data_IF_772170035742
#
_entry.id   IF_772170035742
#
_cell.length_a   1.000
_cell.length_b   1.000
_cell.length_c   1.000
_cell.angle_alpha   90.00
_cell.angle_beta   90.00
_cell.angle_gamma   90.00
#
_symmetry.space_group_name_H-M   'P 1'
#
loop_
_entity.id
_entity.type
_entity.pdbx_description
1 polymer ?
#
# COMPACT_ATOMS: atom_id res chain seq x y z
N UNK A 1 -12.59 -13.88 -13.14
CA UNK A 1 -13.47 -13.46 -11.49
C UNK A 1 -13.17 -11.88 -11.63
N UNK A 2 -14.06 -11.03 -11.24
CA UNK A 2 -14.04 -9.70 -11.55
C UNK A 2 -13.66 -9.33 -10.12
N UNK A 3 -13.19 -8.45 -9.80
CA UNK A 3 -12.78 -8.16 -8.45
C UNK A 3 -13.96 -7.31 -7.76
N UNK A 4 -14.18 -8.36 -5.90
CA UNK A 4 -15.03 -7.32 -5.75
C UNK A 4 -14.94 -6.56 -5.29
N UNK A 5 -15.82 -5.27 -5.50
CA UNK A 5 -15.16 -3.88 -4.93
C UNK A 5 -15.27 -3.89 -3.11
N UNK A 6 -14.38 -2.84 -2.76
CA UNK A 6 -14.27 -2.73 -1.16
C UNK A 6 -15.64 -2.46 -0.53
N UNK A 7 -15.62 -2.99 0.69
CA UNK A 7 -16.71 -2.65 1.75
C UNK A 7 -16.81 -1.24 2.17
N UNK A 8 -17.43 -0.65 2.83
CA UNK A 8 -17.45 0.56 3.81
C UNK A 8 -15.92 0.84 4.55
N UNK A 9 -15.37 -0.71 5.25
CA UNK A 9 -14.47 -0.44 6.00
C UNK A 9 -13.27 -0.30 5.44
N UNK A 10 -13.40 -1.24 4.36
CA UNK A 10 -11.74 -1.29 3.37
C UNK A 10 -12.11 0.13 2.78
N UNK A 11 -12.95 0.93 2.19
CA UNK A 11 -12.67 2.31 1.84
C UNK A 11 -12.53 3.11 2.68
N UNK A 12 -12.76 3.21 4.45
CA UNK A 12 -12.11 4.19 5.20
C UNK A 12 -10.97 3.84 5.04
N UNK A 13 -10.44 2.62 5.41
CA UNK A 13 -9.07 2.01 5.73
C UNK A 13 -8.31 2.82 4.28
N UNK A 14 -8.37 2.51 2.81
CA UNK A 14 -7.99 3.44 1.68
C UNK A 14 -8.01 5.10 2.14
N UNK A 15 -9.38 5.21 2.27
CA UNK A 15 -9.28 6.69 2.67
C UNK A 15 -8.42 7.39 3.87
N UNK A 16 -8.34 6.66 4.60
CA UNK A 16 -6.81 6.85 6.15
C UNK A 16 -5.75 6.78 5.77
N UNK A 17 -5.16 5.93 4.93
CA UNK A 17 -4.18 6.12 4.19
C UNK A 17 -3.59 6.81 2.90
N UNK A 18 -4.98 7.17 2.45
CA UNK A 18 -4.25 8.48 1.63
C UNK A 18 -4.01 9.92 2.54
N UNK A 19 -5.69 10.03 3.16
CA UNK A 19 -4.90 11.03 4.54
C UNK A 19 -3.41 11.01 5.33
N UNK A 20 -3.39 9.97 5.92
CA UNK A 20 -1.67 9.81 6.20
C UNK A 20 -0.80 10.21 5.52
N UNK A 21 -0.80 9.32 4.34
CA UNK A 21 0.08 10.34 3.07
C UNK A 21 0.61 11.37 2.87
N UNK A 22 -0.75 11.88 3.24
CA UNK A 22 -0.76 13.31 2.53
C UNK A 22 -0.73 14.33 3.85
N UNK A 23 -0.52 14.00 5.31
CA UNK A 23 -0.31 15.14 6.09
C UNK A 23 1.19 14.71 6.40
N UNK A 24 1.89 13.48 6.15
CA UNK A 24 3.24 13.31 6.07
C UNK A 24 4.15 13.62 4.80
N UNK A 25 5.91 13.69 5.66
CA UNK A 25 6.63 13.39 4.22
C UNK A 25 6.36 12.39 3.60
N UNK A 26 5.40 12.09 2.65
CA UNK A 26 4.75 10.64 2.21
C UNK A 26 6.39 10.06 2.27
N UNK A 27 6.18 8.46 2.75
CA UNK A 27 6.78 7.43 3.00
C UNK A 27 7.88 7.10 2.13
N UNK A 28 7.90 7.46 1.12
CA UNK A 28 9.19 6.83 0.28
C UNK A 28 9.83 8.71 -0.33
N UNK A 29 9.19 9.29 -0.85
CA UNK A 29 9.73 10.63 -1.39
C UNK A 29 8.32 11.82 -0.49
N UNK A 30 8.94 12.85 0.31
CA UNK A 30 8.00 13.83 0.79
C UNK A 30 6.69 14.09 0.00
N UNK A 31 5.17 14.64 0.28
CA UNK A 31 4.43 14.66 -0.28
C UNK A 31 4.30 16.22 -0.28
N UNK A 32 4.35 17.10 -1.45
CA UNK A 32 4.36 18.26 -1.53
C UNK A 32 3.51 18.53 -2.35
N UNK A 33 2.46 17.35 -3.09
CA UNK A 33 1.40 17.70 -3.94
C UNK A 33 0.63 16.38 -3.16
N UNK A 34 -0.63 16.27 -2.85
CA UNK A 34 -1.59 15.31 -2.92
C UNK A 34 -2.39 14.37 -3.98
N UNK A 35 -2.02 14.81 -5.28
CA UNK A 35 -2.12 13.97 -6.11
C UNK A 35 -0.78 13.07 -6.85
N UNK A 36 0.75 13.32 -5.95
CA UNK A 36 1.60 12.96 -6.21
C UNK A 36 1.58 11.82 -5.85
N UNK A 37 0.92 10.58 -5.66
CA UNK A 37 0.95 9.30 -4.98
C UNK A 37 0.10 8.56 -5.53
N UNK A 38 -0.28 7.65 -5.50
CA UNK A 38 -1.63 5.98 -5.57
C UNK A 38 -1.47 5.09 -4.72
N UNK A 39 -2.77 4.79 -4.59
CA UNK A 39 -3.00 3.39 -3.75
C UNK A 39 -2.43 2.18 -4.65
N UNK A 40 -1.26 1.70 -4.30
CA UNK A 40 -0.76 0.83 -4.92
C UNK A 40 -1.25 -0.40 -4.00
N UNK A 41 -2.22 -1.81 -4.68
CA UNK A 41 -2.81 -2.93 -4.39
C UNK A 41 -1.27 -4.04 -4.26
N UNK A 42 -0.21 -4.45 -3.24
CA UNK A 42 0.83 -4.80 -3.47
C UNK A 42 0.91 -5.97 -3.97
N UNK A 43 -0.37 -7.16 -3.66
CA UNK A 43 -0.45 -8.05 -4.92
C UNK A 43 -2.47 -8.15 -5.12
N UNK A 44 -2.82 -6.86 -5.88
CA UNK A 44 -3.82 -6.57 -6.37
C UNK A 44 -4.96 -7.07 -5.17
N UNK A 45 -5.92 -6.08 -5.36
CA UNK A 45 -7.53 -6.02 -5.45
C UNK A 45 -8.35 -7.55 -4.69
N UNK A 46 -8.11 -8.66 -5.35
CA UNK A 46 -8.74 -9.63 -5.48
C UNK A 46 -7.70 -10.68 -4.42
N UNK A 47 -6.40 -10.37 -4.04
CA UNK A 47 -5.32 -11.15 -3.26
C UNK A 47 -6.30 -12.00 -1.77
N UNK A 48 -5.79 -12.91 -1.56
CA UNK A 48 -5.99 -13.36 -0.54
C UNK A 48 -5.11 -14.95 -0.07
N UNK A 49 -4.69 -14.54 0.94
CA UNK A 49 -3.42 -15.71 1.86
C UNK A 49 -3.99 -16.28 2.83
N UNK A 50 -3.82 -17.40 2.89
CA UNK A 50 -4.24 -18.47 3.90
C UNK A 50 -5.77 -18.58 4.35
N UNK A 51 -6.40 -18.36 3.28
CA UNK A 51 -7.76 -18.12 3.08
C UNK A 51 -8.47 -16.85 3.42
N UNK A 52 -7.42 -15.49 3.87
CA UNK A 52 -7.90 -14.22 4.96
C UNK A 52 -8.04 -13.39 3.17
N UNK A 53 -8.94 -12.59 2.92
CA UNK A 53 -8.59 -11.49 1.88
C UNK A 53 -8.13 -10.32 2.41
N UNK A 54 -7.25 -10.37 1.55
CA UNK A 54 -5.80 -9.09 1.80
C UNK A 54 -5.41 -7.90 1.18
N UNK A 55 -6.27 -8.19 -0.12
CA UNK A 55 -6.08 -7.30 -1.29
C UNK A 55 -6.38 -5.80 -1.09
N UNK A 56 -7.19 -4.99 -0.31
CA UNK A 56 -7.94 -4.30 -0.54
C UNK A 56 -7.57 -3.46 0.89
N UNK A 57 -6.55 -4.62 1.42
CA UNK A 57 -5.48 -3.88 3.15
C UNK A 57 -4.51 -4.17 3.00
N UNK A 58 -4.19 -4.39 1.79
CA UNK A 58 -2.28 -4.82 1.27
C UNK A 58 -1.95 -3.56 0.33
N UNK A 59 -2.08 -2.03 0.95
CA UNK A 59 -2.02 -1.43 0.15
C UNK A 59 -0.74 -0.71 0.81
N UNK A 60 -0.14 0.58 -0.29
CA UNK A 60 0.61 1.07 0.42
C UNK A 60 0.88 2.72 -0.46
N UNK A 61 0.72 3.80 -0.27
CA UNK A 61 1.14 4.77 -1.05
C UNK A 61 2.36 4.90 -2.08
N UNK A 62 2.07 4.92 -3.13
CA UNK A 62 3.47 5.12 -4.12
C UNK A 62 3.75 6.43 -4.90
N UNK A 63 4.43 6.96 -5.08
CA UNK A 63 4.41 7.98 -5.88
C UNK A 63 4.30 7.77 -7.36
N UNK A 64 3.61 8.56 -7.94
CA UNK A 64 3.02 8.68 -9.24
C UNK A 64 4.42 7.46 -10.53
N UNK A 65 5.38 8.66 -10.24
CA UNK A 65 6.58 8.82 -11.08
C UNK A 65 6.74 6.77 -10.62
N UNK A 66 6.25 5.99 -9.88
CA UNK A 66 6.80 4.85 -9.29
C UNK A 66 6.06 4.08 -9.75
N UNK A 67 4.78 4.34 -10.01
CA UNK A 67 3.75 3.03 -9.86
C UNK A 67 2.36 3.31 -11.23
N UNK A 68 2.69 4.97 -11.87
CA UNK A 68 1.77 4.80 -12.87
C UNK A 68 2.31 3.83 -14.25
N UNK A 69 1.67 3.47 -15.37
CA UNK A 69 2.04 2.06 -15.98
C UNK A 69 2.46 3.42 -17.33
N UNK A 70 2.22 4.57 -17.33
CA UNK A 70 2.65 5.64 -18.36
C UNK A 70 4.37 5.74 -18.46
N UNK A 71 4.54 5.48 -17.09
CA UNK A 71 5.95 6.01 -16.56
C UNK A 71 6.39 4.69 -16.62
N UNK A 72 8.14 5.38 -17.07
CA UNK A 72 9.40 4.63 -17.50
C UNK A 72 10.32 4.47 -16.90
N UNK A 73 10.22 4.90 -15.14
CA UNK A 73 11.06 4.95 -13.98
C UNK A 73 11.70 3.31 -14.13
N UNK A 74 12.62 3.66 -14.05
CA UNK A 74 13.57 1.98 -13.44
C UNK A 74 13.20 1.90 -12.42
N UNK A 75 12.22 2.24 -11.45
CA UNK A 75 11.55 2.06 -10.15
C UNK A 75 10.36 1.72 -9.98
N UNK A 76 9.87 1.76 -11.48
CA UNK A 76 8.15 1.95 -11.48
C UNK A 76 7.87 0.03 -10.52
N UNK A 77 7.33 0.30 -9.46
CA UNK A 77 6.45 -1.13 -9.26
C UNK A 77 5.81 -1.79 -9.73
N UNK A 78 5.01 -1.53 -11.16
CA UNK A 78 4.39 -2.47 -11.68
C UNK A 78 5.40 -2.95 -12.84
N UNK A 79 6.84 -2.53 -13.54
CA UNK A 79 7.21 -3.02 -14.37
C UNK A 79 8.73 -3.72 -13.68
N UNK A 80 9.04 -3.32 -12.72
CA UNK A 80 10.92 -3.11 -11.94
C UNK A 80 10.41 -3.40 -10.37
N UNK A 81 9.67 -4.43 -10.08
CA UNK A 81 9.37 -4.70 -8.72
C UNK A 81 10.88 -5.18 -7.73
N UNK A 82 11.71 -6.06 -8.64
CA UNK A 82 12.86 -6.28 -7.75
C UNK A 82 13.93 -4.27 -7.39
N UNK A 83 13.65 -3.52 -8.99
CA UNK A 83 14.49 -2.81 -8.40
C UNK A 83 13.74 -1.62 -7.50
N UNK A 84 12.75 -1.56 -7.50
CA UNK A 84 11.93 -0.77 -6.30
C UNK A 84 12.23 -1.71 -4.90
N UNK A 85 12.48 -2.79 -5.40
CA UNK A 85 12.57 -3.24 -3.65
C UNK A 85 13.97 -3.52 -3.43
N UNK A 86 15.09 -3.36 -4.43
CA UNK A 86 15.91 -3.30 -3.82
C UNK A 86 16.38 -1.72 -3.28
N UNK A 87 15.81 -0.42 -3.57
CA UNK A 87 15.67 0.63 -3.46
C UNK A 87 15.30 1.13 -1.84
N UNK A 88 13.81 0.31 -2.03
CA UNK A 88 13.07 0.75 -1.01
C UNK A 88 12.82 0.21 0.10
N UNK A 89 13.10 -1.40 -0.60
CA UNK A 89 13.00 -2.30 0.79
C UNK A 89 11.90 -3.12 0.29
N UNK A 90 11.52 -4.03 1.04
CA UNK A 90 10.23 -5.45 0.67
C UNK A 90 8.87 -4.39 1.16
N UNK A 91 7.84 -4.96 0.32
CA UNK A 91 6.56 -3.94 0.67
C UNK A 91 5.83 -4.17 1.94
N UNK A 92 6.42 -5.75 2.33
CA UNK A 92 5.66 -6.45 3.62
C UNK A 92 6.23 -5.32 4.82
N UNK A 93 7.40 -4.83 4.44
CA UNK A 93 7.75 -4.21 5.26
C UNK A 93 7.62 -2.75 5.57
N UNK A 94 7.43 -2.23 4.15
CA UNK A 94 7.08 -0.99 3.91
C UNK A 94 5.49 -0.58 4.42
N UNK A 95 4.56 -1.53 4.45
CA UNK A 95 3.23 -1.34 5.24
C UNK A 95 3.41 -1.71 6.29
N UNK A 96 4.73 -2.73 7.21
CA UNK A 96 4.30 -2.64 8.51
C UNK A 96 4.43 -1.13 9.17
N UNK A 97 5.52 -0.47 8.57
CA UNK A 97 5.96 0.41 9.20
C UNK A 97 5.11 1.88 8.63
N UNK A 98 4.33 1.67 7.74
CA UNK A 98 3.31 2.45 7.38
C UNK A 98 1.98 2.19 8.73
N UNK A 99 1.73 1.08 9.03
CA UNK A 99 0.40 0.62 9.94
C UNK A 99 1.40 1.07 11.62
N UNK A 100 2.25 0.79 11.69
CA UNK A 100 2.98 1.48 12.87
C UNK A 100 3.05 2.75 12.93
N UNK A 101 3.16 4.12 12.28
CA UNK A 101 3.01 5.10 12.18
C UNK A 101 1.60 5.45 11.65
N UNK A 102 0.91 5.24 11.41
CA UNK A 102 -0.38 5.49 11.35
C UNK A 102 -0.89 5.07 12.81
N UNK A 103 -0.64 3.99 13.40
CA UNK A 103 -1.08 3.93 14.78
C UNK A 103 -0.94 5.09 15.78
N UNK A 104 0.27 5.25 15.52
CA UNK A 104 0.76 6.58 16.49
C UNK A 104 0.24 7.87 15.67
N UNK A 105 -0.57 8.24 14.75
CA UNK A 105 -1.47 9.08 14.42
C UNK A 105 -2.80 8.95 14.79
N UNK A 106 -2.74 7.81 15.23
CA UNK A 106 -4.28 7.30 15.93
C UNK A 106 -5.71 6.90 14.83
N UNK A 107 -5.35 6.83 13.66
CA UNK A 107 -5.55 6.18 12.41
C UNK A 107 -6.20 4.57 12.45
N UNK A 108 -7.21 3.90 11.77
CA UNK A 108 -7.57 3.07 12.39
C UNK A 108 -6.52 1.84 11.23
N UNK A 109 -6.44 0.73 11.88
CA UNK A 109 -5.70 -0.43 10.98
C UNK A 109 -6.13 -1.22 10.57
N UNK A 110 -5.91 -2.53 9.60
CA UNK A 110 -6.42 -3.56 9.22
C UNK A 110 -6.91 -4.39 10.09
N UNK A 111 -7.85 -5.38 10.58
CA UNK A 111 -8.20 -6.18 11.28
C UNK A 111 -6.51 -6.84 11.79
N UNK A 112 -6.53 -7.78 12.66
CA UNK A 112 -5.60 -8.01 13.28
C UNK A 112 -4.99 -9.11 12.08
N UNK A 113 -6.42 -10.45 11.56
CA UNK A 113 -5.92 -11.35 11.15
C UNK A 113 -5.56 -11.30 9.26
N UNK A 114 -6.28 -9.82 9.17
CA UNK A 114 -5.88 -9.43 7.77
C UNK A 114 -4.22 -8.83 7.85
N UNK A 115 -3.42 -8.36 8.72
CA UNK A 115 -2.67 -7.87 8.81
C UNK A 115 -1.90 -8.78 9.53
N UNK A 116 -1.90 -10.11 10.19
CA UNK A 116 -0.75 -11.56 10.40
C UNK A 116 -0.95 -12.12 8.96
N UNK A 117 -2.11 -11.95 8.26
CA UNK A 117 -1.92 -12.83 6.75
C UNK A 117 -1.03 -11.90 5.72
N UNK A 118 -0.98 -10.81 5.83
CA UNK A 118 -0.10 -9.67 5.21
C UNK A 118 1.81 -10.11 5.43
N UNK A 119 1.78 -10.15 6.78
CA UNK A 119 2.94 -10.49 7.20
C UNK A 119 3.44 -11.65 6.96
N UNK A 120 2.62 -12.68 6.70
CA UNK A 120 3.15 -14.02 6.38
C UNK A 120 3.79 -14.35 5.20
N UNK A 121 3.08 -13.01 4.17
CA UNK A 121 3.17 -12.78 2.85
C UNK A 121 5.13 -12.87 2.17
N UNK A 122 5.35 -13.32 1.17
CA UNK A 122 6.36 -13.13 0.97
C UNK A 122 7.06 -12.12 0.14
N UNK A 123 6.18 -10.76 0.37
CA UNK A 123 5.96 -9.44 -0.95
C UNK A 123 7.09 -8.25 -1.15
#
# INVERSE_FOLDING_TARGET
MASKPANSVQKKWMSDVASWACEGISYLYGCDDPKGFQLHHVLGRSAKHNKVLIGHWFIIPVPFTYHDIGEKNNLNVSYFKHNFTDEFGKQTKLFDVMVSDMILGGYDTPPLEAYQAIMDTNA
#
